data_IF_501685390051
#
_entry.id   IF_501685390051
#
_cell.length_a   1.000
_cell.length_b   1.000
_cell.length_c   1.000
_cell.angle_alpha   90.00
_cell.angle_beta   90.00
_cell.angle_gamma   90.00
#
_symmetry.space_group_name_H-M   'P 1'
#
loop_
_entity.id
_entity.type
_entity.pdbx_description
1 polymer ?
#
# COMPACT_ATOMS: atom_id res chain seq x y z
N UNK A 1 -17.30 9.58 -5.59
CA UNK A 1 -16.92 9.63 -7.65
C UNK A 1 -15.78 8.46 -7.99
N UNK A 2 -16.42 8.19 -9.05
CA UNK A 2 -15.88 7.10 -9.73
C UNK A 2 -14.43 7.52 -10.62
N UNK A 3 -13.85 6.26 -10.54
CA UNK A 3 -12.66 6.83 -11.99
C UNK A 3 -12.73 6.52 -13.16
N UNK A 4 -12.21 7.03 -14.36
CA UNK A 4 -12.32 6.91 -15.19
C UNK A 4 -12.03 5.39 -15.50
N UNK A 5 -12.19 4.52 -16.70
CA UNK A 5 -11.21 2.99 -17.08
C UNK A 5 -9.79 4.04 -17.72
N UNK A 6 -8.98 3.34 -16.30
CA UNK A 6 -7.56 3.24 -17.12
C UNK A 6 -6.97 4.68 -16.25
N UNK A 7 -7.73 5.07 -15.66
CA UNK A 7 -7.24 6.45 -14.56
C UNK A 7 -6.92 5.78 -13.21
N UNK A 8 -6.08 6.42 -12.98
CA UNK A 8 -5.04 6.24 -11.28
C UNK A 8 -5.02 7.58 -10.51
N UNK A 9 -5.73 7.60 -9.37
CA UNK A 9 -5.48 8.91 -8.53
C UNK A 9 -4.68 8.49 -7.33
N UNK A 10 -2.99 9.23 -7.41
CA UNK A 10 -2.11 9.20 -6.35
C UNK A 10 -2.32 9.94 -4.68
N UNK A 11 -2.60 9.77 -4.05
CA UNK A 11 -2.40 10.60 -2.98
C UNK A 11 -0.52 10.96 -3.10
N UNK A 12 -0.15 11.89 -2.26
CA UNK A 12 0.99 12.89 -2.41
C UNK A 12 1.69 11.98 -1.06
N UNK A 13 2.89 11.96 -1.60
CA UNK A 13 3.59 11.57 -0.27
C UNK A 13 3.91 12.06 0.94
N UNK A 14 3.48 13.40 1.25
CA UNK A 14 3.72 14.57 2.25
C UNK A 14 2.27 13.89 2.92
N UNK A 15 1.06 13.72 2.15
CA UNK A 15 -0.20 13.40 2.52
C UNK A 15 -0.38 12.32 3.61
N UNK A 16 0.40 11.18 2.90
CA UNK A 16 0.65 10.03 3.61
C UNK A 16 1.89 9.74 4.76
N UNK A 17 2.45 10.40 4.60
CA UNK A 17 3.33 10.90 5.72
C UNK A 17 2.55 11.74 7.01
N UNK A 18 1.92 12.56 6.79
CA UNK A 18 1.00 13.35 8.01
C UNK A 18 -0.36 12.20 8.71
N UNK A 19 -0.59 11.25 7.40
CA UNK A 19 -1.53 10.08 8.50
C UNK A 19 -0.59 9.67 8.83
N UNK A 20 0.13 9.32 8.27
CA UNK A 20 0.83 8.30 9.62
C UNK A 20 1.57 8.59 10.92
N UNK A 21 2.12 10.15 10.62
CA UNK A 21 2.59 10.82 12.39
C UNK A 21 1.05 11.22 12.67
N UNK A 22 -0.09 11.17 12.37
CA UNK A 22 -0.74 11.54 12.87
C UNK A 22 -1.70 10.33 13.87
N UNK A 23 -1.58 9.49 13.20
CA UNK A 23 -1.70 8.11 13.67
C UNK A 23 -0.73 7.74 14.70
N UNK A 24 0.67 7.79 14.81
CA UNK A 24 1.46 7.49 15.80
C UNK A 24 1.07 8.30 16.70
N UNK A 25 0.54 9.27 17.03
CA UNK A 25 0.64 10.73 17.69
C UNK A 25 -0.45 10.30 18.83
N UNK A 26 -1.27 9.58 18.12
CA UNK A 26 -2.57 9.34 18.65
C UNK A 26 -2.46 7.72 19.29
N UNK A 27 -1.99 6.78 18.97
CA UNK A 27 -2.23 5.01 19.35
C UNK A 27 -0.48 5.28 19.81
N UNK A 28 0.01 6.08 20.12
CA UNK A 28 1.55 5.90 20.71
C UNK A 28 2.22 5.29 19.80
N UNK A 29 3.41 4.60 20.11
CA UNK A 29 4.64 3.93 19.38
C UNK A 29 5.61 4.52 18.84
N UNK A 30 6.69 3.80 18.04
CA UNK A 30 7.74 4.67 18.11
C UNK A 30 7.66 5.85 17.15
N UNK A 31 8.54 6.96 17.19
CA UNK A 31 8.10 8.30 16.47
C UNK A 31 9.41 7.39 15.08
N UNK A 32 8.94 7.25 14.01
CA UNK A 32 10.14 7.13 13.45
C UNK A 32 9.25 7.93 12.37
N UNK A 33 10.14 8.90 11.24
CA UNK A 33 10.04 9.72 10.16
C UNK A 33 10.32 8.90 9.14
N UNK A 34 8.65 8.83 8.29
CA UNK A 34 9.09 7.93 6.99
C UNK A 34 9.65 8.73 5.82
N UNK A 35 10.44 8.17 5.04
CA UNK A 35 11.42 8.26 4.33
C UNK A 35 10.28 8.57 2.93
N UNK A 36 10.01 10.31 2.99
CA UNK A 36 9.28 10.64 1.56
C UNK A 36 9.56 9.67 0.19
N UNK A 37 11.46 9.63 -0.56
CA UNK A 37 11.26 8.81 -1.38
C UNK A 37 11.18 7.46 -1.40
N UNK A 38 10.96 6.85 -0.53
CA UNK A 38 10.43 5.49 -0.57
C UNK A 38 8.99 5.59 -0.99
N UNK A 39 8.36 6.68 -0.39
CA UNK A 39 6.67 6.48 -0.49
C UNK A 39 6.64 6.97 -2.31
N UNK A 40 7.39 8.12 -2.58
CA UNK A 40 7.37 8.36 -3.57
C UNK A 40 7.74 7.40 -4.90
N UNK A 41 8.79 6.49 -4.73
CA UNK A 41 9.01 5.20 -5.36
C UNK A 41 7.92 4.40 -5.44
N UNK A 42 7.65 4.02 -4.45
CA UNK A 42 6.12 3.00 -3.73
C UNK A 42 5.01 3.25 -5.33
N UNK A 43 5.02 4.97 -5.25
CA UNK A 43 3.61 5.28 -5.65
C UNK A 43 3.93 5.43 -7.25
N UNK A 44 5.53 5.78 -7.42
CA UNK A 44 5.91 5.57 -9.04
C UNK A 44 5.88 4.22 -9.88
N UNK A 45 5.81 3.25 -9.01
CA UNK A 45 5.56 1.93 -9.53
C UNK A 45 4.69 2.06 -9.49
N UNK A 46 3.55 1.76 -9.52
CA UNK A 46 2.30 1.56 -9.24
C UNK A 46 1.93 2.34 -10.34
N UNK A 47 2.20 3.30 -10.82
CA UNK A 47 1.76 4.27 -12.03
C UNK A 47 2.35 3.60 -13.19
N UNK A 48 3.98 2.84 -13.06
CA UNK A 48 4.79 2.85 -14.09
C UNK A 48 3.54 1.49 -14.40
N UNK A 49 2.99 0.50 -13.64
CA UNK A 49 2.33 -0.72 -13.41
C UNK A 49 1.20 -0.35 -14.27
N UNK A 50 0.61 0.26 -14.45
CA UNK A 50 -0.61 1.05 -14.49
C UNK A 50 -0.51 1.25 -15.77
N UNK A 51 0.71 1.87 -16.28
CA UNK A 51 1.12 2.45 -17.67
C UNK A 51 1.20 0.85 -18.66
N UNK A 52 1.73 0.01 -18.25
CA UNK A 52 2.43 -1.46 -19.07
C UNK A 52 1.02 -2.52 -18.90
N UNK A 53 0.18 -1.99 -17.52
CA UNK A 53 -0.86 -3.05 -17.86
C UNK A 53 -2.49 -2.26 -17.27
N UNK A 54 -2.78 -1.53 -18.42
CA UNK A 54 -4.05 -0.57 -17.88
C UNK A 54 -4.95 -1.91 -17.26
N UNK A 55 -5.21 -2.76 -17.83
CA UNK A 55 -6.56 -3.71 -17.31
C UNK A 55 -6.46 -4.19 -15.97
N UNK A 56 -5.30 -3.51 -14.89
CA UNK A 56 -5.07 -4.33 -14.16
C UNK A 56 -5.78 -3.48 -12.45
N UNK A 57 -6.49 -4.09 -12.17
CA UNK A 57 -7.62 -3.38 -10.95
C UNK A 57 -6.79 -2.74 -9.74
N UNK A 58 -7.60 -2.14 -9.36
CA UNK A 58 -7.01 -1.75 -7.47
C UNK A 58 -6.40 -2.28 -7.01
N UNK A 59 -7.07 -3.70 -6.34
CA UNK A 59 -6.30 -4.58 -5.99
C UNK A 59 -4.85 -4.72 -5.98
N UNK A 60 -4.90 -4.89 -7.23
CA UNK A 60 -3.74 -5.31 -8.03
C UNK A 60 -2.73 -4.06 -8.04
N UNK A 61 -2.90 -3.48 -8.26
CA UNK A 61 -1.72 -1.64 -8.21
C UNK A 61 -1.95 -1.62 -6.69
N UNK A 62 -2.70 -1.55 -5.60
CA UNK A 62 -2.36 -1.22 -4.27
C UNK A 62 -0.91 -2.62 -3.73
N UNK A 63 -1.44 -3.63 -4.42
CA UNK A 63 -0.50 -4.64 -3.95
C UNK A 63 1.24 -4.11 -4.54
N UNK A 64 0.52 -3.67 -5.68
CA UNK A 64 2.17 -2.65 -6.34
C UNK A 64 2.81 -2.00 -5.36
N UNK A 65 2.06 -1.20 -4.89
CA UNK A 65 2.16 -0.19 -3.66
C UNK A 65 3.33 -0.51 -3.12
N UNK A 66 2.42 -1.79 -2.35
CA UNK A 66 2.73 -2.34 -0.84
C UNK A 66 4.08 -3.16 -1.30
N UNK A 67 4.12 -3.98 -2.44
CA UNK A 67 5.69 -4.50 -2.76
C UNK A 67 6.98 -3.47 -3.06
N UNK A 68 6.58 -2.09 -4.00
CA UNK A 68 7.75 -1.38 -3.71
C UNK A 68 8.48 -0.61 -2.77
N UNK A 69 7.66 -1.12 -1.51
CA UNK A 69 8.75 -0.76 -0.66
C UNK A 69 9.57 -1.48 0.09
N UNK A 70 10.61 -0.88 0.65
CA UNK A 70 11.78 -1.82 0.55
C UNK A 70 11.82 -3.29 1.70
N UNK A 71 12.66 -4.29 1.19
CA UNK A 71 12.16 -5.72 1.56
C UNK A 71 13.62 -5.70 2.41
N UNK A 72 13.59 -7.25 3.33
CA UNK A 72 14.90 -7.26 3.88
C UNK A 72 14.76 -7.55 5.38
N UNK A 73 15.50 -7.83 5.75
CA UNK A 73 15.18 -8.31 7.25
C UNK A 73 16.05 -7.22 8.33
N UNK A 74 15.79 -6.71 9.37
CA UNK A 74 14.35 -6.60 9.67
C UNK A 74 13.82 -5.71 8.99
N UNK A 75 11.84 -5.79 8.55
CA UNK A 75 11.86 -4.13 8.06
C UNK A 75 11.38 -3.69 9.21
N UNK A 76 11.90 -2.31 9.87
CA UNK A 76 11.49 -1.47 10.65
C UNK A 76 9.95 -1.33 10.69
N UNK A 77 9.50 -1.36 11.63
CA UNK A 77 7.81 -1.30 12.35
C UNK A 77 7.43 -0.12 11.29
N UNK A 78 8.15 0.75 11.44
CA UNK A 78 7.65 2.40 10.55
C UNK A 78 7.58 2.09 8.98
N UNK A 79 8.19 1.02 8.43
CA UNK A 79 8.14 0.53 7.36
C UNK A 79 6.87 0.27 6.73
N UNK A 80 6.73 -1.12 7.57
CA UNK A 80 5.40 -1.57 7.76
C UNK A 80 4.54 -0.59 7.58
N UNK A 81 4.62 0.20 8.75
CA UNK A 81 3.09 1.02 8.81
C UNK A 81 2.61 1.91 7.74
N UNK A 82 3.98 2.68 7.42
CA UNK A 82 4.21 3.65 6.05
C UNK A 82 3.38 2.99 4.87
N UNK A 83 3.41 1.56 4.74
CA UNK A 83 3.27 1.02 3.14
C UNK A 83 1.47 0.45 3.57
N UNK A 84 1.31 0.07 4.69
CA UNK A 84 0.16 0.10 5.11
C UNK A 84 -1.08 0.86 5.00
N UNK A 85 -0.44 1.98 5.71
CA UNK A 85 -0.89 3.40 5.04
C UNK A 85 -0.99 3.90 3.58
N UNK A 86 -0.24 3.62 3.18
CA UNK A 86 0.05 3.60 1.16
C UNK A 86 -0.54 3.38 0.86
N UNK A 87 -0.76 2.22 0.65
CA UNK A 87 -1.98 0.85 0.17
C UNK A 87 -3.34 1.42 0.85
N UNK A 88 -3.72 1.78 2.02
CA UNK A 88 -5.13 2.33 2.53
C UNK A 88 -5.34 4.07 1.42
N UNK A 89 -4.54 4.59 1.61
CA UNK A 89 -4.71 6.16 0.70
C UNK A 89 -5.15 6.26 -0.53
N UNK A 90 -3.95 5.05 -1.43
CA UNK A 90 -4.26 4.90 -2.63
C UNK A 90 -5.40 4.30 -2.86
N UNK A 91 -5.80 3.28 -2.37
CA UNK A 91 -7.23 2.47 -2.53
C UNK A 91 -8.13 3.27 -2.16
N UNK A 92 -8.19 4.44 -1.26
CA UNK A 92 -9.70 5.49 -0.89
C UNK A 92 -9.72 6.43 -1.84
N UNK A 93 -8.05 6.72 -2.16
CA UNK A 93 -8.37 7.80 -3.34
C UNK A 93 -8.98 7.63 -4.96
N UNK A 94 -9.15 6.21 -4.91
CA UNK A 94 -9.35 5.39 -5.64
C UNK A 94 -10.96 4.74 -5.46
N UNK A 95 -11.53 5.37 -4.65
CA UNK A 95 -12.99 4.86 -4.23
C UNK A 95 -13.20 3.23 -3.39
N UNK A 96 -12.44 2.98 -3.03
CA UNK A 96 -12.46 2.09 -2.28
C UNK A 96 -12.19 2.14 -0.41
N UNK A 97 -12.85 1.75 0.32
CA UNK A 97 -12.31 1.57 1.78
C UNK A 97 -11.64 0.15 2.13
N UNK A 98 -10.51 0.29 3.16
CA UNK A 98 -9.72 -0.88 3.24
C UNK A 98 -9.89 -1.12 4.75
N UNK A 99 -10.21 -1.84 5.43
CA UNK A 99 -10.11 -2.68 6.77
C UNK A 99 -10.32 -3.73 6.77
N UNK A 100 -8.67 -4.30 6.53
CA UNK A 100 -7.86 -5.35 7.06
C UNK A 100 -7.91 -5.83 8.45
N UNK A 101 -8.45 -6.94 9.07
CA UNK A 101 -8.26 -7.47 10.14
C UNK A 101 -6.49 -7.29 10.49
N UNK A 102 -6.22 -6.60 12.04
CA UNK A 102 -5.27 -6.03 12.37
C UNK A 102 -3.89 -6.83 12.35
N UNK A 103 -4.11 -8.31 12.87
CA UNK A 103 -3.47 -9.61 12.94
C UNK A 103 -3.19 -10.28 11.44
N UNK A 104 -3.67 -9.32 10.26
CA UNK A 104 -3.93 -10.44 9.23
C UNK A 104 -3.11 -9.52 8.56
N UNK A 105 -3.23 -8.63 8.44
CA UNK A 105 -2.17 -6.86 8.24
C UNK A 105 -0.88 -7.34 8.45
N UNK A 106 -0.60 -7.37 9.67
CA UNK A 106 0.35 -7.10 10.25
C UNK A 106 1.59 -8.89 9.47
N UNK A 107 0.43 -10.17 9.61
CA UNK A 107 1.64 -11.51 8.94
C UNK A 107 1.41 -10.78 7.66
N UNK A 108 0.40 -10.29 7.03
CA UNK A 108 0.96 -10.33 5.59
C UNK A 108 2.26 -9.31 5.15
N UNK A 109 2.06 -7.86 5.83
CA UNK A 109 3.11 -7.49 5.89
C UNK A 109 4.54 -8.08 6.07
N UNK A 110 4.65 -8.55 7.53
CA UNK A 110 5.77 -9.10 7.36
C UNK A 110 6.24 -10.60 6.43
N UNK A 111 5.32 -11.35 6.12
CA UNK A 111 5.78 -12.43 4.83
C UNK A 111 6.16 -11.67 3.95
N UNK A 112 5.67 -10.43 3.30
CA UNK A 112 5.84 -9.17 1.99
C UNK A 112 7.39 -9.22 2.40
N UNK A 113 8.17 -8.81 3.89
CA UNK A 113 8.85 -8.50 3.89
C UNK A 113 10.25 -9.32 3.61
N UNK A 114 9.73 -10.67 4.16
CA UNK A 114 10.88 -11.44 4.48
C UNK A 114 10.73 -12.31 2.66
N UNK A 115 9.60 -11.93 1.97
CA UNK A 115 10.00 -12.28 0.44
C UNK A 115 11.56 -11.80 -0.48
N UNK A 116 11.96 -12.95 -1.43
CA UNK A 116 13.14 -12.62 -2.03
C UNK A 116 12.51 -12.28 -3.49
N UNK A 117 13.20 -11.47 -4.41
CA UNK A 117 12.39 -11.08 -5.84
C UNK A 117 12.15 -12.50 -6.61
N UNK A 118 12.89 -13.55 -6.44
CA UNK A 118 11.73 -14.52 -7.62
C UNK A 118 10.50 -15.02 -6.85
N UNK A 119 10.43 -14.55 -6.36
CA UNK A 119 8.69 -14.51 -5.28
C UNK A 119 7.84 -13.58 -5.38
N UNK A 120 8.38 -12.50 -6.46
CA UNK A 120 7.39 -11.36 -6.77
C UNK A 120 6.09 -11.08 -7.09
N UNK A 121 6.21 -12.19 -8.22
CA UNK A 121 4.66 -12.57 -8.66
C UNK A 121 4.02 -13.29 -7.63
N UNK A 122 3.99 -14.31 -6.92
CA UNK A 122 3.57 -14.80 -6.09
C UNK A 122 2.84 -13.88 -4.85
N UNK A 123 4.04 -13.05 -4.37
CA UNK A 123 3.66 -12.02 -3.54
C UNK A 123 2.46 -11.10 -4.05
N UNK A 124 2.75 -10.38 -5.29
CA UNK A 124 1.66 -9.68 -6.16
C UNK A 124 0.15 -10.62 -5.99
N UNK A 125 0.24 -11.82 -6.30
CA UNK A 125 -1.10 -11.97 -6.49
C UNK A 125 -1.97 -12.48 -5.58
N UNK A 126 -0.53 -12.72 -4.19
CA UNK A 126 -0.99 -12.93 -2.73
C UNK A 126 -1.89 -11.76 -2.06
N UNK A 127 -1.06 -10.87 -2.23
CA UNK A 127 -1.36 -9.69 -1.73
C UNK A 127 -2.43 -9.24 -2.42
N UNK A 128 -2.96 -9.12 -3.57
CA UNK A 128 -4.35 -8.54 -4.55
C UNK A 128 -5.55 -9.25 -3.96
N UNK A 129 -5.35 -10.39 -4.08
CA UNK A 129 -6.54 -11.26 -3.50
C UNK A 129 -6.92 -10.97 -2.10
N UNK A 130 -5.73 -10.81 -1.16
CA UNK A 130 -6.19 -9.90 0.12
C UNK A 130 -6.76 -9.04 0.08
N UNK A 131 -6.36 -8.25 -0.25
CA UNK A 131 -6.82 -6.49 -0.97
C UNK A 131 -8.21 -6.56 -1.47
N UNK A 132 -8.07 -7.39 -2.51
CA UNK A 132 -9.50 -7.44 -2.96
C UNK A 132 -10.69 -7.95 -2.26
N UNK A 133 -10.16 -8.88 -1.57
CA UNK A 133 -11.14 -9.45 -0.33
C UNK A 133 -11.40 -8.74 0.88
N UNK A 134 -10.78 -8.03 1.20
CA UNK A 134 -10.98 -6.95 2.66
C UNK A 134 -10.90 -5.50 2.44
N UNK A 135 -11.38 -4.86 1.15
CA UNK A 135 -11.40 -4.02 0.66
C UNK A 135 -13.50 -3.58 -0.24
N UNK A 136 -13.65 -2.51 0.52
CA UNK A 136 -15.19 -2.47 -0.32
C UNK A 136 -15.25 -1.37 -1.04
N UNK A 137 -16.04 -0.77 -1.73
CA UNK A 137 -16.03 0.45 -2.42
C UNK A 137 -16.91 1.23 -1.15
N UNK A 138 -16.27 2.97 -1.82
CA UNK A 138 -16.81 3.91 -0.48
C UNK A 138 -18.39 4.23 -0.90
N UNK A 139 -19.16 4.53 -0.03
CA UNK A 139 -20.31 4.80 -0.02
C UNK A 139 -20.59 6.04 -0.69
N UNK A 140 -21.04 6.13 -1.60
CA UNK A 140 -21.34 7.64 -2.23
C UNK A 140 -22.25 8.07 -1.30
#
# INVERSE_FOLDING_TARGET
>A
VRNEPGSLILPGPVEIARVHAATINRHGGLQVTPDLRKIETALAEALEFHTFRPEADMALLAAVVAYAFPKGHPLPDGNKRVAFFSVKMVLRANGFEWKPRHEEAEQRLWRLAESSPPQRDQMLEELSIWIRQSCTPLSS
#
